data_IF_326653260461
#
_entry.id   IF_326653260461
#
_cell.length_a   1.000
_cell.length_b   1.000
_cell.length_c   1.000
_cell.angle_alpha   90.00
_cell.angle_beta   90.00
_cell.angle_gamma   90.00
#
_symmetry.space_group_name_H-M   'P 1'
#
loop_
_entity.id
_entity.type
_entity.pdbx_description
1 polymer ?
#
# COMPACT_ATOMS: atom_id res chain seq x y z
N UNK A 1 -12.88 21.65 -60.50
CA UNK A 1 -14.33 20.75 -60.25
C UNK A 1 -13.88 18.75 -60.25
N UNK A 2 -12.28 18.74 -60.86
CA UNK A 2 -12.07 17.12 -60.93
C UNK A 2 -10.92 16.86 -59.67
N UNK A 3 -10.62 18.07 -58.41
CA UNK A 3 -10.22 17.46 -56.93
C UNK A 3 -11.19 16.62 -56.26
N UNK A 4 -12.20 17.64 -56.23
CA UNK A 4 -13.67 17.01 -55.04
C UNK A 4 -13.82 15.43 -55.34
N UNK A 5 -14.15 15.37 -56.59
CA UNK A 5 -14.67 13.84 -56.75
C UNK A 5 -13.42 12.59 -56.09
N UNK A 6 -11.78 13.34 -56.55
CA UNK A 6 -10.87 12.52 -55.62
C UNK A 6 -11.05 11.85 -54.22
N UNK A 7 -11.65 12.87 -53.64
CA UNK A 7 -11.46 13.06 -52.26
C UNK A 7 -12.47 11.86 -51.83
N UNK A 8 -13.85 12.37 -52.27
CA UNK A 8 -15.12 11.67 -52.46
C UNK A 8 -14.83 9.62 -52.32
N UNK A 9 -14.06 9.52 -53.52
CA UNK A 9 -13.72 8.27 -53.60
C UNK A 9 -12.96 7.16 -52.66
N UNK A 10 -11.91 8.22 -52.14
CA UNK A 10 -10.98 7.80 -51.14
C UNK A 10 -11.36 7.47 -50.04
N UNK A 11 -12.78 8.45 -49.37
CA UNK A 11 -12.98 7.97 -48.30
C UNK A 11 -14.24 6.58 -48.13
N UNK A 12 -14.57 6.48 -49.87
CA UNK A 12 -15.33 5.24 -49.94
C UNK A 12 -14.68 3.75 -49.83
N UNK A 13 -13.45 4.13 -49.99
CA UNK A 13 -12.28 2.76 -49.71
C UNK A 13 -11.52 2.43 -48.65
N UNK A 14 -12.00 3.06 -47.47
CA UNK A 14 -11.66 2.94 -45.94
C UNK A 14 -12.24 2.18 -45.10
N UNK A 15 -13.90 2.12 -45.29
CA UNK A 15 -14.81 1.69 -44.45
C UNK A 15 -14.97 0.23 -44.12
N UNK A 16 -14.09 -0.66 -45.19
CA UNK A 16 -14.15 -2.29 -44.77
C UNK A 16 -12.99 -3.16 -44.33
N UNK A 17 -12.84 -2.33 -43.01
CA UNK A 17 -12.21 -3.66 -42.23
C UNK A 17 -12.18 -3.65 -41.18
N UNK A 18 -13.19 -3.53 -40.64
CA UNK A 18 -13.26 -3.97 -39.06
C UNK A 18 -14.22 -4.84 -38.78
N UNK A 19 -14.01 -6.14 -39.46
CA UNK A 19 -14.11 -7.20 -39.10
C UNK A 19 -13.81 -8.12 -37.51
N UNK A 20 -14.48 -7.38 -36.92
CA UNK A 20 -14.60 -8.42 -35.52
C UNK A 20 -14.21 -9.60 -35.67
N UNK A 21 -12.92 -10.00 -35.08
CA UNK A 21 -12.66 -10.98 -34.70
C UNK A 21 -13.50 -11.57 -33.26
N UNK A 22 -14.74 -11.66 -33.18
CA UNK A 22 -15.47 -12.19 -32.31
C UNK A 22 -15.06 -12.92 -31.83
N UNK A 23 -14.32 -13.53 -30.73
CA UNK A 23 -13.96 -14.59 -29.89
C UNK A 23 -14.61 -15.40 -29.17
N UNK A 24 -15.62 -16.57 -29.78
CA UNK A 24 -16.31 -17.42 -30.00
C UNK A 24 -16.08 -18.34 -28.12
N UNK A 25 -14.58 -17.99 -28.41
CA UNK A 25 -14.43 -18.99 -26.81
C UNK A 25 -14.96 -17.81 -25.68
N UNK A 26 -14.36 -16.40 -25.71
CA UNK A 26 -14.69 -15.45 -24.75
C UNK A 26 -16.20 -15.26 -24.51
N UNK A 27 -17.40 -15.52 -25.09
CA UNK A 27 -18.25 -15.67 -25.33
C UNK A 27 -18.75 -16.72 -24.11
N UNK A 28 -18.72 -18.14 -24.24
CA UNK A 28 -18.98 -19.36 -24.12
C UNK A 28 -17.93 -19.08 -22.28
N UNK A 29 -17.09 -18.65 -22.05
CA UNK A 29 -16.62 -18.69 -21.12
C UNK A 29 -17.57 -17.56 -20.19
N UNK A 30 -17.78 -16.50 -20.72
CA UNK A 30 -18.92 -15.30 -19.97
C UNK A 30 -20.30 -15.86 -19.80
N UNK A 31 -20.96 -16.31 -20.35
CA UNK A 31 -21.76 -17.38 -20.27
C UNK A 31 -21.99 -18.21 -19.16
N UNK A 32 -21.25 -19.17 -19.18
CA UNK A 32 -21.13 -20.27 -18.20
C UNK A 32 -20.28 -19.47 -17.05
N UNK A 33 -19.82 -18.11 -16.89
CA UNK A 33 -19.61 -17.67 -15.70
C UNK A 33 -21.10 -16.78 -15.23
N UNK A 34 -21.76 -16.85 -15.86
CA UNK A 34 -23.09 -15.50 -15.35
C UNK A 34 -24.37 -16.74 -15.10
N UNK A 35 -23.85 -18.22 -15.50
CA UNK A 35 -24.87 -19.08 -15.35
C UNK A 35 -24.72 -19.80 -14.02
N UNK A 36 -22.95 -19.71 -13.99
CA UNK A 36 -22.73 -20.16 -11.90
C UNK A 36 -23.39 -18.97 -11.32
N UNK A 37 -23.01 -17.77 -11.25
CA UNK A 37 -23.67 -16.33 -10.78
C UNK A 37 -24.90 -16.44 -9.97
N UNK A 38 -25.85 -17.02 -11.23
CA UNK A 38 -27.12 -17.25 -11.20
C UNK A 38 -27.66 -18.55 -10.55
N UNK A 39 -26.56 -19.37 -10.51
CA UNK A 39 -27.51 -20.78 -9.52
C UNK A 39 -26.63 -20.50 -8.15
N UNK A 40 -25.96 -19.46 -7.96
CA UNK A 40 -25.39 -19.38 -6.67
C UNK A 40 -26.23 -18.22 -6.01
N UNK A 41 -27.19 -17.36 -6.42
CA UNK A 41 -28.03 -16.45 -6.25
C UNK A 41 -29.80 -17.11 -6.16
N UNK A 42 -29.85 -18.05 -6.79
CA UNK A 42 -31.09 -18.76 -6.88
C UNK A 42 -30.79 -19.63 -5.40
N UNK A 43 -30.37 -19.48 -4.45
CA UNK A 43 -30.33 -20.53 -2.94
C UNK A 43 -30.46 -19.24 -1.77
N UNK A 44 -30.71 -18.18 -2.19
CA UNK A 44 -31.23 -17.03 -0.78
C UNK A 44 -32.17 -16.48 -1.24
N UNK A 45 -33.54 -16.66 -1.25
CA UNK A 45 -34.79 -16.16 -1.40
C UNK A 45 -35.35 -16.01 0.22
N UNK A 46 -34.81 -14.54 0.65
CA UNK A 46 -35.73 -14.31 2.43
C UNK A 46 -35.91 -12.64 1.68
N UNK A 47 -36.57 -13.04 2.06
CA UNK A 47 -38.15 -12.02 2.21
C UNK A 47 -37.55 -10.11 2.44
N UNK A 48 -38.16 -9.06 2.40
CA UNK A 48 -37.35 -7.88 2.31
C UNK A 48 -38.19 -7.32 3.78
N UNK A 49 -37.24 -7.14 4.58
CA UNK A 49 -37.42 -6.92 5.83
C UNK A 49 -36.53 -5.50 6.06
N UNK A 50 -37.29 -4.37 5.84
CA UNK A 50 -36.92 -2.85 6.31
C UNK A 50 -35.90 -2.62 6.73
N UNK A 51 -35.20 -1.24 6.08
CA UNK A 51 -33.73 -0.67 5.92
C UNK A 51 -33.58 -0.37 7.15
N UNK A 52 -32.28 -0.92 8.38
CA UNK A 52 -32.00 -0.38 9.48
C UNK A 52 -30.92 0.15 8.79
N UNK A 53 -29.93 1.38 9.38
CA UNK A 53 -28.99 1.33 9.57
C UNK A 53 -27.90 0.29 9.41
N UNK A 54 -26.59 0.23 8.44
CA UNK A 54 -25.76 -1.02 8.77
C UNK A 54 -24.53 -0.63 10.01
N UNK A 55 -24.61 -1.45 10.73
CA UNK A 55 -23.58 -1.26 11.96
C UNK A 55 -22.17 -1.16 10.97
N UNK A 56 -21.47 0.11 11.39
CA UNK A 56 -19.83 -0.05 11.18
C UNK A 56 -19.45 -1.61 11.28
N UNK A 57 -19.03 -1.92 10.39
CA UNK A 57 -17.53 -3.23 10.55
C UNK A 57 -17.04 -3.20 11.84
N UNK A 58 -17.30 -3.91 12.48
CA UNK A 58 -16.56 -4.29 13.84
C UNK A 58 -15.06 -4.71 13.48
N UNK A 59 -14.00 -4.01 14.10
CA UNK A 59 -13.03 -4.98 13.55
C UNK A 59 -12.70 -6.26 14.03
N UNK A 60 -13.00 -7.09 13.00
CA UNK A 60 -13.25 -8.86 13.80
C UNK A 60 -11.77 -8.87 14.40
N UNK A 61 -12.03 -8.83 15.77
CA UNK A 61 -10.82 -9.38 16.92
C UNK A 61 -10.10 -10.91 16.02
N UNK A 62 -8.86 -10.61 15.55
CA UNK A 62 -8.30 -12.09 14.99
C UNK A 62 -7.96 -12.40 16.57
N UNK A 63 -8.51 -13.79 16.72
CA UNK A 63 -8.36 -14.44 17.55
C UNK A 63 -6.85 -14.59 17.54
N UNK A 64 -6.01 -14.82 19.24
CA UNK A 64 -4.70 -15.00 19.21
C UNK A 64 -4.77 -16.50 18.80
N UNK A 65 -3.71 -16.53 18.42
CA UNK A 65 -3.36 -17.92 17.63
C UNK A 65 -2.50 -19.02 18.91
N UNK A 66 -2.91 -19.83 19.50
CA UNK A 66 -2.25 -20.91 20.28
C UNK A 66 -1.10 -21.39 20.24
N UNK A 67 -0.44 -21.58 21.33
CA UNK A 67 1.48 -21.54 21.04
C UNK A 67 2.00 -20.77 21.77
N UNK A 68 3.51 -21.30 20.67
CA UNK A 68 4.88 -20.47 20.86
C UNK A 68 4.69 -19.94 20.18
N UNK A 69 5.01 -18.20 20.53
CA UNK A 69 4.73 -17.07 19.46
C UNK A 69 5.72 -15.99 20.08
N UNK A 70 6.49 -15.87 18.54
CA UNK A 70 7.53 -14.56 18.38
C UNK A 70 7.44 -13.72 18.97
N UNK A 71 8.14 -12.80 19.47
CA UNK A 71 7.39 -11.30 20.06
C UNK A 71 8.44 -10.32 19.61
N UNK A 72 8.64 -9.23 19.47
CA UNK A 72 9.23 -8.14 19.70
C UNK A 72 9.50 -7.28 20.50
N UNK A 73 10.78 -6.61 20.53
CA UNK A 73 11.39 -5.95 21.85
C UNK A 73 12.16 -4.80 21.38
N UNK A 74 11.49 -3.80 20.84
CA UNK A 74 12.28 -2.84 20.22
C UNK A 74 13.05 -2.27 21.28
N UNK A 75 14.03 -1.95 20.94
CA UNK A 75 14.87 -0.44 21.85
C UNK A 75 14.27 0.54 21.88
N UNK A 76 13.43 0.93 20.81
CA UNK A 76 12.43 2.41 20.82
C UNK A 76 11.62 2.36 19.61
N UNK A 77 10.01 2.50 19.75
CA UNK A 77 9.13 2.29 18.58
C UNK A 77 8.93 4.15 17.92
N UNK A 78 9.33 4.88 18.52
CA UNK A 78 9.57 6.12 18.21
C UNK A 78 10.74 6.72 18.17
N UNK A 79 10.85 7.45 17.13
CA UNK A 79 12.68 8.52 16.89
C UNK A 79 12.15 9.56 16.45
N UNK A 80 13.02 10.90 16.75
CA UNK A 80 12.65 12.28 16.37
C UNK A 80 14.28 12.39 16.01
N UNK A 81 13.94 12.93 14.85
CA UNK A 81 15.04 13.48 13.97
C UNK A 81 15.40 15.25 13.78
N UNK A 82 15.02 15.85 14.86
CA UNK A 82 14.84 17.24 14.82
C UNK A 82 14.37 17.94 14.06
N UNK A 83 15.46 18.96 13.60
CA UNK A 83 14.79 19.92 12.32
C UNK A 83 16.07 19.58 11.29
N UNK A 84 14.94 19.31 10.15
CA UNK A 84 16.30 19.16 9.09
C UNK A 84 15.63 20.28 7.98
N UNK A 85 16.52 20.27 7.03
CA UNK A 85 15.87 20.92 5.70
C UNK A 85 15.77 20.06 4.68
N UNK A 86 14.51 20.68 4.31
CA UNK A 86 13.82 20.82 2.92
C UNK A 86 14.97 19.73 1.97
N UNK A 87 14.32 18.91 1.35
CA UNK A 87 15.14 17.61 0.25
C UNK A 87 15.97 17.08 1.11
N UNK A 88 16.50 16.88 1.96
CA UNK A 88 17.41 16.41 3.34
C UNK A 88 16.94 14.90 3.11
N UNK A 89 17.54 13.47 2.92
CA UNK A 89 17.25 12.31 3.40
C UNK A 89 17.78 11.94 4.60
N UNK A 90 16.96 11.46 5.29
CA UNK A 90 17.39 11.07 6.64
C UNK A 90 17.31 9.36 7.09
N UNK A 91 17.83 8.71 7.45
CA UNK A 91 17.35 6.92 7.93
C UNK A 91 17.65 7.13 9.32
N UNK A 92 17.15 6.28 9.74
CA UNK A 92 17.12 5.52 11.10
C UNK A 92 16.85 3.86 10.97
N UNK A 93 17.50 2.88 12.10
CA UNK A 93 17.89 1.92 12.18
C UNK A 93 16.92 1.42 13.85
N UNK A 94 15.71 0.88 13.19
CA UNK A 94 14.88 0.30 15.05
C UNK A 94 15.46 -1.20 15.30
N UNK A 95 16.15 -1.12 15.97
CA UNK A 95 17.12 -2.50 16.56
C UNK A 95 15.61 -3.35 17.72
N UNK A 96 15.51 -4.32 17.48
CA UNK A 96 14.47 -5.28 18.12
C UNK A 96 15.70 -6.20 18.50
N UNK A 97 14.65 -7.22 19.31
CA UNK A 97 15.24 -8.58 20.11
C UNK A 97 14.13 -9.12 19.97
N UNK A 98 14.15 -10.55 19.98
CA UNK A 98 13.27 -11.65 19.56
C UNK A 98 13.44 -11.95 21.15
N UNK A 99 11.88 -11.40 21.89
CA UNK A 99 11.93 -12.23 23.01
C UNK A 99 10.64 -13.22 23.66
N UNK A 100 9.94 -13.69 22.46
CA UNK A 100 9.17 -14.75 22.11
C UNK A 100 9.61 -16.61 22.05
N UNK A 101 9.28 -16.93 22.38
CA UNK A 101 8.93 -18.46 22.06
C UNK A 101 9.45 -19.34 21.19
N UNK A 102 9.64 -18.63 20.02
CA UNK A 102 9.46 -18.63 18.40
C UNK A 102 10.66 -17.87 17.67
N UNK A 103 10.83 -18.44 16.50
CA UNK A 103 11.71 -17.92 15.11
C UNK A 103 10.86 -16.66 15.15
N UNK A 104 10.99 -15.15 15.40
CA UNK A 104 10.37 -14.29 13.87
C UNK A 104 10.83 -14.22 12.69
N UNK A 105 9.79 -13.83 12.51
CA UNK A 105 10.18 -13.84 10.55
C UNK A 105 9.44 -12.43 10.69
N UNK A 106 9.88 -11.57 9.31
CA UNK A 106 9.05 -10.09 9.17
C UNK A 106 8.88 -10.58 7.89
N UNK A 107 7.78 -10.79 7.48
CA UNK A 107 7.32 -10.30 6.03
C UNK A 107 6.91 -9.35 5.10
N UNK A 108 6.61 -8.41 5.75
CA UNK A 108 6.60 -6.97 5.22
C UNK A 108 7.16 -5.99 6.18
N UNK A 109 7.78 -4.87 5.91
CA UNK A 109 7.62 -3.56 6.57
C UNK A 109 7.30 -2.66 4.93
N UNK A 110 6.52 -1.39 5.89
CA UNK A 110 5.66 -0.35 4.90
C UNK A 110 5.76 0.60 5.31
N UNK A 111 6.33 2.02 4.45
CA UNK A 111 6.16 3.19 5.54
C UNK A 111 5.06 3.63 4.64
N UNK A 112 4.39 5.03 5.74
CA UNK A 112 3.55 5.44 5.20
C UNK A 112 4.01 6.66 4.38
N UNK A 113 3.36 7.53 3.28
CA UNK A 113 3.60 8.41 2.35
C UNK A 113 4.43 9.54 2.76
N UNK A 114 5.47 9.63 1.68
CA UNK A 114 7.13 9.58 1.65
C UNK A 114 8.09 9.20 2.68
N UNK A 115 7.63 8.01 3.08
CA UNK A 115 8.88 7.00 3.84
C UNK A 115 8.82 5.58 3.40
N UNK A 116 10.19 5.30 3.26
CA UNK A 116 10.08 3.69 2.50
C UNK A 116 10.86 2.91 3.78
N UNK A 117 10.40 1.68 4.34
CA UNK A 117 11.15 0.74 4.74
C UNK A 117 11.90 -0.14 4.27
N UNK A 118 13.35 0.98 3.64
CA UNK A 118 14.28 0.61 3.06
C UNK A 118 14.68 -0.63 3.34
N UNK A 119 15.55 -1.39 4.53
CA UNK A 119 15.48 -2.61 4.60
C UNK A 119 15.09 -3.27 5.81
N UNK A 120 15.11 -4.70 6.12
CA UNK A 120 14.97 -4.88 7.39
C UNK A 120 15.56 -6.98 7.29
N UNK A 121 15.61 -7.44 8.29
CA UNK A 121 15.83 -8.85 8.58
C UNK A 121 15.30 -9.49 7.84
N UNK A 122 16.15 -10.50 7.14
CA UNK A 122 15.15 -10.79 6.02
C UNK A 122 15.10 -12.53 6.24
N UNK A 123 16.12 -13.08 7.35
CA UNK A 123 16.54 -14.30 8.01
C UNK A 123 15.26 -14.11 9.29
N UNK A 124 14.74 -15.70 9.62
CA UNK A 124 14.27 -16.19 10.79
C UNK A 124 15.30 -15.78 11.78
N UNK A 125 14.75 -15.04 12.67
CA UNK A 125 15.67 -14.50 14.02
C UNK A 125 15.08 -15.38 14.78
N UNK A 126 16.35 -16.26 15.68
CA UNK A 126 15.63 -17.01 16.70
C UNK A 126 15.82 -16.55 17.97
N UNK A 127 15.29 -17.26 18.84
CA UNK A 127 14.61 -17.09 20.39
C UNK A 127 15.96 -16.16 20.96
N UNK A 128 15.55 -14.68 21.41
CA UNK A 128 17.02 -14.27 21.86
C UNK A 128 17.84 -13.79 21.07
N UNK A 129 17.62 -13.80 19.70
CA UNK A 129 18.61 -13.08 18.50
C UNK A 129 17.79 -11.72 18.29
N UNK A 130 18.71 -10.90 17.36
CA UNK A 130 18.20 -9.37 17.34
C UNK A 130 18.67 -9.55 15.71
N UNK A 131 17.15 -8.32 15.27
CA UNK A 131 17.29 -8.14 14.15
C UNK A 131 16.82 -6.02 13.81
N UNK A 132 16.97 -5.80 12.90
CA UNK A 132 16.69 -4.32 12.42
C UNK A 132 15.68 -4.14 11.31
N UNK A 133 15.13 -2.95 11.83
CA UNK A 133 14.00 -2.23 10.24
C UNK A 133 14.71 -1.19 10.21
N UNK A 134 14.83 -0.78 9.01
CA UNK A 134 15.58 0.49 8.68
C UNK A 134 14.39 1.57 8.21
N UNK A 135 14.19 2.53 8.49
CA UNK A 135 13.36 3.61 7.87
C UNK A 135 13.94 4.73 7.00
N UNK A 136 13.45 5.35 5.98
CA UNK A 136 14.31 6.40 5.18
C UNK A 136 13.20 7.10 5.04
N UNK A 137 13.46 8.77 5.12
CA UNK A 137 12.60 9.51 4.62
C UNK A 137 13.03 10.86 3.86
N UNK A 138 12.48 11.11 2.89
CA UNK A 138 13.01 12.14 1.58
C UNK A 138 12.11 13.39 1.85
N UNK A 139 12.93 14.05 2.58
CA UNK A 139 11.91 15.68 2.77
C UNK A 139 11.45 16.71 1.55
N UNK A 140 11.72 16.05 0.42
CA UNK A 140 11.54 16.94 -0.29
C UNK A 140 9.72 16.97 -0.60
N UNK A 141 9.46 18.68 -0.89
CA UNK A 141 8.22 18.80 -0.98
C UNK A 141 7.05 18.39 0.44
N UNK A 142 8.02 18.49 1.27
CA UNK A 142 7.50 18.18 2.60
C UNK A 142 7.85 19.36 3.65
N UNK A 143 7.14 20.12 3.89
CA UNK A 143 7.38 20.98 4.71
C UNK A 143 6.97 20.98 6.12
N UNK A 144 7.52 22.05 7.04
CA UNK A 144 6.64 21.69 8.60
C UNK A 144 7.17 20.49 8.93
N UNK A 145 6.01 20.23 10.25
CA UNK A 145 6.31 19.26 11.04
C UNK A 145 5.75 17.57 10.26
N UNK A 146 6.71 17.00 10.46
CA UNK A 146 6.59 15.34 9.69
C UNK A 146 6.37 14.42 10.65
N UNK A 147 5.10 13.55 10.66
CA UNK A 147 4.67 12.66 11.72
C UNK A 147 4.54 11.56 10.74
N UNK A 148 5.31 10.69 10.64
CA UNK A 148 5.47 9.47 9.82
C UNK A 148 5.73 8.10 10.64
N UNK A 149 4.76 7.01 9.62
CA UNK A 149 4.86 6.07 10.30
C UNK A 149 5.61 4.32 9.54
N UNK A 150 6.36 3.63 10.38
CA UNK A 150 6.45 2.32 9.14
C UNK A 150 5.97 0.85 10.22
N UNK A 151 4.95 0.47 9.22
CA UNK A 151 4.24 -0.80 9.66
C UNK A 151 4.83 -1.76 9.09
N UNK A 152 5.37 -2.69 10.22
CA UNK A 152 6.16 -4.19 10.24
C UNK A 152 4.88 -5.22 10.34
N UNK A 153 5.09 -5.89 9.44
CA UNK A 153 4.24 -7.40 9.46
C UNK A 153 4.94 -8.40 9.83
N UNK A 154 4.92 -9.38 10.39
CA UNK A 154 5.70 -10.48 11.35
C UNK A 154 4.60 -11.79 11.85
N UNK A 155 4.77 -12.52 12.10
CA UNK A 155 4.44 -13.91 12.64
C UNK A 155 4.26 -13.52 13.74
N UNK A 156 4.17 -12.43 14.64
CA UNK A 156 3.85 -12.22 15.81
C UNK A 156 2.07 -12.13 16.15
N UNK A 157 2.09 -11.83 17.45
CA UNK A 157 1.15 -11.43 17.50
C UNK A 157 0.97 -10.23 18.87
N UNK A 158 0.33 -8.98 18.27
CA UNK A 158 -0.14 -8.58 16.89
C UNK A 158 0.38 -8.91 15.48
N UNK A 159 0.08 -9.00 14.89
CA UNK A 159 0.65 -9.55 13.57
C UNK A 159 1.43 -8.06 12.94
N UNK A 160 1.02 -6.96 13.35
CA UNK A 160 1.23 -5.52 12.69
C UNK A 160 1.82 -5.05 14.06
N UNK A 161 3.17 -4.50 13.69
CA UNK A 161 3.80 -3.20 14.86
C UNK A 161 4.04 -2.60 14.24
N UNK A 162 3.60 -1.00 14.38
CA UNK A 162 3.81 0.53 14.33
C UNK A 162 4.92 1.49 14.60
N UNK A 163 6.00 1.35 13.86
CA UNK A 163 7.06 2.44 14.40
C UNK A 163 6.66 4.21 13.98
N UNK A 164 7.66 4.78 14.42
CA UNK A 164 7.40 6.17 14.31
C UNK A 164 8.31 6.89 14.43
N UNK A 165 8.16 7.74 13.30
CA UNK A 165 9.32 8.74 13.66
C UNK A 165 8.55 10.46 13.25
N UNK A 166 9.11 11.73 13.73
CA UNK A 166 9.01 13.04 13.40
C UNK A 166 10.43 13.61 13.17
N UNK A 167 10.13 14.50 12.26
CA UNK A 167 10.96 15.85 11.98
C UNK A 167 10.51 16.99 11.70
N UNK A 168 10.74 18.08 11.97
CA UNK A 168 10.97 19.32 11.55
C UNK A 168 11.37 19.62 10.37
N UNK A 169 10.61 20.33 9.20
CA UNK A 169 11.59 20.34 8.10
C UNK A 169 11.26 21.58 7.42
N UNK A 170 12.75 22.35 7.85
CA UNK A 170 12.14 23.52 7.66
C UNK A 170 12.49 23.99 5.99
N UNK A 171 11.83 24.51 5.17
CA UNK A 171 11.72 25.29 3.98
C UNK A 171 13.13 25.60 3.22
N UNK A 172 13.36 25.14 2.17
CA UNK A 172 14.04 25.43 1.11
C UNK A 172 14.36 26.91 1.42
N UNK A 173 14.82 28.01 1.30
CA UNK A 173 14.85 28.66 1.53
C UNK A 173 15.47 29.32 -0.20
N UNK A 174 14.07 29.51 -0.58
CA UNK A 174 13.96 30.27 -2.12
C UNK A 174 14.97 31.63 -2.27
N UNK A 175 15.72 31.01 -2.67
CA UNK A 175 16.71 32.00 -3.02
C UNK A 175 16.09 33.94 -3.15
N UNK A 176 16.55 34.74 -1.84
CA UNK A 176 15.95 35.88 -1.78
C UNK A 176 15.98 36.88 -2.99
N UNK A 177 14.42 36.58 -3.61
CA UNK A 177 14.55 38.21 -4.38
C UNK A 177 15.09 39.09 -3.86
N UNK A 178 16.11 39.30 -4.17
CA UNK A 178 16.77 41.28 -4.09
C UNK A 178 16.03 41.99 -3.76
N UNK A 179 15.69 42.85 -2.93
CA UNK A 179 14.93 44.11 -2.89
C UNK A 179 14.61 45.03 -4.52
N UNK A 180 13.37 44.61 -4.80
CA UNK A 180 13.31 45.42 -6.37
C UNK A 180 13.15 46.92 -5.95
N UNK A 181 14.27 47.77 -6.38
CA UNK A 181 14.66 48.89 -6.36
C UNK A 181 13.37 49.96 -7.66
#
# INVERSE_FOLDING_TARGET
>A
MKIMWIKVLMIAAFGVVFTSCKDRNAEKKIAELESRLSELEGKKAVSPSTAAPTPASQPVAEEKPEGALPQFQFETVDHDFGTIREGQVVEYTYKFKNTGAAPLIIQAAQGSCGCTASDWTKAPIPVGGSGFVKAKFDSNGKPNIQNKTVTVTANTWPKQTVLRFKAMVTPKADGASGPVR
#
